data_IF_458047064964
#
_entry.id   IF_458047064964
#
_cell.length_a   1.000
_cell.length_b   1.000
_cell.length_c   1.000
_cell.angle_alpha   90.00
_cell.angle_beta   90.00
_cell.angle_gamma   90.00
#
_symmetry.space_group_name_H-M   'P 1'
#
loop_
_entity.id
_entity.type
_entity.pdbx_description
1 polymer ?
#
# COMPACT_ATOMS: atom_id res chain seq x y z
N UNK A 1 8.33 2.66 40.03
CA UNK A 1 7.69 4.09 39.06
C UNK A 1 7.20 3.49 37.80
N UNK A 2 5.81 2.89 37.53
CA UNK A 2 5.24 2.00 36.90
C UNK A 2 4.71 2.55 35.94
N UNK A 3 6.22 2.70 34.57
CA UNK A 3 5.15 2.87 33.31
C UNK A 3 3.77 2.20 32.95
N UNK A 4 2.80 2.81 32.72
CA UNK A 4 1.07 2.65 32.57
C UNK A 4 0.89 2.85 30.60
N UNK A 5 1.08 1.67 30.52
CA UNK A 5 1.48 1.62 28.58
C UNK A 5 -0.31 2.32 28.18
N UNK A 6 -0.38 3.44 27.85
CA UNK A 6 -1.89 3.69 27.60
C UNK A 6 -2.10 2.91 25.52
N UNK A 7 -3.42 2.45 25.95
CA UNK A 7 -3.35 1.23 25.00
C UNK A 7 -4.56 2.78 24.29
N UNK A 8 -3.78 2.73 23.02
CA UNK A 8 -4.49 3.79 22.00
C UNK A 8 -5.98 3.09 21.82
N UNK A 9 -7.07 3.58 22.61
CA UNK A 9 -8.30 3.10 22.09
C UNK A 9 -8.71 3.24 20.37
N UNK A 10 -9.07 2.06 19.89
CA UNK A 10 -9.09 1.63 18.27
C UNK A 10 -10.66 2.56 18.61
N UNK A 11 -10.74 3.23 17.57
CA UNK A 11 -11.55 3.75 16.95
C UNK A 11 -12.28 3.23 16.07
N UNK A 12 -14.04 2.97 16.59
CA UNK A 12 -14.47 2.10 15.75
C UNK A 12 -14.46 2.78 14.31
N UNK A 13 -14.69 1.53 13.58
CA UNK A 13 -14.55 1.13 12.02
C UNK A 13 -15.38 2.10 11.46
N UNK A 14 -15.84 2.72 10.60
CA UNK A 14 -16.86 2.43 9.75
C UNK A 14 -16.69 2.11 8.30
N UNK A 15 -18.19 1.72 7.77
CA UNK A 15 -17.57 0.45 6.65
C UNK A 15 -16.79 1.26 5.56
N UNK A 16 -16.51 0.12 4.71
CA UNK A 16 -15.38 0.07 3.46
C UNK A 16 -16.07 1.32 2.18
N UNK A 17 -15.35 1.87 1.54
CA UNK A 17 -16.31 3.01 1.26
C UNK A 17 -16.27 2.44 -0.39
N UNK A 18 -17.44 2.27 -1.07
CA UNK A 18 -17.92 1.92 -2.33
C UNK A 18 -17.12 2.68 -3.83
N UNK A 19 -16.91 2.19 -4.18
CA UNK A 19 -16.74 2.43 -5.64
C UNK A 19 -16.39 4.36 -6.53
N UNK A 20 -15.63 4.69 -6.66
CA UNK A 20 -15.29 6.61 -7.46
C UNK A 20 -14.24 5.97 -8.39
N UNK A 21 -13.68 5.07 -8.57
CA UNK A 21 -12.79 4.45 -10.00
C UNK A 21 -13.15 5.39 -10.88
N UNK A 22 -12.38 5.88 -11.83
CA UNK A 22 -12.54 6.09 -12.94
C UNK A 22 -12.72 5.41 -13.98
N UNK A 23 -13.40 4.81 -15.24
CA UNK A 23 -12.75 3.56 -16.08
C UNK A 23 -11.96 4.24 -17.08
N UNK A 24 -11.61 5.24 -17.36
CA UNK A 24 -10.44 5.80 -18.46
C UNK A 24 -9.04 5.54 -17.47
N UNK A 25 -9.46 6.32 -16.21
CA UNK A 25 -7.97 5.73 -15.54
C UNK A 25 -7.19 4.51 -14.99
N UNK A 26 -8.95 3.55 -15.17
CA UNK A 26 -8.19 2.25 -15.07
C UNK A 26 -7.79 1.91 -15.89
N UNK A 27 -8.25 1.78 -17.35
CA UNK A 27 -7.90 1.87 -18.65
C UNK A 27 -6.52 1.78 -19.07
N UNK A 28 -6.23 3.53 -18.30
CA UNK A 28 -4.81 4.27 -18.65
C UNK A 28 -3.56 3.00 -17.34
N UNK A 29 -4.42 3.05 -16.56
CA UNK A 29 -3.25 2.36 -15.50
C UNK A 29 -2.99 0.87 -16.29
N UNK A 30 -3.92 -0.01 -16.53
CA UNK A 30 -3.07 -1.31 -17.20
C UNK A 30 -2.67 -1.06 -18.33
N UNK A 31 -2.95 0.04 -19.45
CA UNK A 31 -2.13 0.10 -20.36
C UNK A 31 -0.71 0.81 -20.47
N UNK A 32 -0.70 1.83 -19.41
CA UNK A 32 0.50 2.36 -19.15
C UNK A 32 1.48 1.71 -18.13
N UNK A 33 0.98 0.78 -17.28
CA UNK A 33 1.57 -0.37 -16.69
C UNK A 33 1.85 -1.41 -17.22
N UNK A 34 1.62 -1.60 -18.61
CA UNK A 34 1.91 -3.19 -18.81
C UNK A 34 0.83 -4.14 -18.65
N UNK A 35 -0.18 -3.83 -18.26
CA UNK A 35 -0.17 -5.49 -17.31
C UNK A 35 -0.63 -6.91 -18.28
N UNK A 36 -0.21 -7.79 -18.69
CA UNK A 36 -0.16 -8.75 -18.64
C UNK A 36 -1.58 -9.46 -18.82
N UNK A 37 -2.36 -9.62 -19.87
CA UNK A 37 -3.83 -10.32 -19.69
C UNK A 37 -3.86 -11.44 -19.04
N UNK A 38 -2.92 -12.22 -18.54
CA UNK A 38 -2.82 -13.35 -17.77
C UNK A 38 -3.39 -12.49 -16.16
N UNK A 39 -3.13 -11.36 -16.15
CA UNK A 39 -3.48 -10.91 -14.55
C UNK A 39 -5.02 -10.44 -15.04
N UNK A 40 -5.33 -10.44 -15.96
CA UNK A 40 -7.48 -10.47 -16.21
C UNK A 40 -7.76 -9.20 -14.78
N UNK A 41 -7.26 -7.86 -15.63
CA UNK A 41 -7.51 -6.58 -14.22
C UNK A 41 -8.79 -6.43 -14.80
N UNK A 42 -9.51 -6.33 -13.83
CA UNK A 42 -11.27 -6.08 -13.93
C UNK A 42 -11.66 -4.78 -13.26
N UNK A 43 -12.37 -4.46 -13.89
CA UNK A 43 -13.22 -3.07 -13.12
C UNK A 43 -13.58 -3.48 -12.54
N UNK A 44 -14.10 -2.73 -11.08
CA UNK A 44 -15.14 -3.29 -10.17
C UNK A 44 -16.80 -2.41 -10.80
N UNK A 45 -17.47 -3.30 -9.99
CA UNK A 45 -19.09 -2.94 -10.43
C UNK A 45 -19.48 -2.18 -9.92
N UNK A 46 -20.40 -1.47 -10.04
CA UNK A 46 -21.21 -0.22 -9.41
C UNK A 46 -21.67 -1.04 -7.87
N UNK A 47 -21.36 -0.52 -6.78
CA UNK A 47 -21.84 -0.75 -5.49
C UNK A 47 -21.15 -1.47 -4.61
N UNK A 48 -19.59 -2.50 -5.22
CA UNK A 48 -18.85 -2.79 -5.07
C UNK A 48 -17.60 -2.59 -3.94
N UNK A 49 -17.26 -2.81 -2.96
CA UNK A 49 -15.72 -2.39 -2.49
C UNK A 49 -15.00 -2.71 -3.05
N UNK A 50 -13.63 -2.41 -1.73
CA UNK A 50 -12.35 -3.44 -1.89
C UNK A 50 -12.23 -4.55 -1.59
N UNK A 51 -13.40 -4.80 -0.60
CA UNK A 51 -13.53 -6.24 0.11
C UNK A 51 -13.96 -7.33 -0.84
N UNK A 52 -14.48 -6.89 -1.68
CA UNK A 52 -15.66 -7.49 -3.08
C UNK A 52 -14.46 -8.44 -4.09
N UNK A 53 -13.62 -8.30 -3.67
CA UNK A 53 -12.63 -8.99 -4.65
C UNK A 53 -13.25 -10.65 -5.13
N UNK A 54 -13.31 -10.90 -5.95
CA UNK A 54 -13.77 -12.19 -6.44
C UNK A 54 -12.96 -13.44 -6.19
N UNK A 55 -13.09 -14.87 -5.72
CA UNK A 55 -12.30 -16.19 -5.20
C UNK A 55 -11.37 -15.55 -6.57
N UNK A 56 -9.95 -16.01 -5.93
CA UNK A 56 -8.57 -15.76 -7.03
C UNK A 56 -8.64 -14.58 -7.68
N UNK A 57 -8.78 -13.23 -7.15
CA UNK A 57 -8.69 -11.85 -7.30
C UNK A 57 -8.26 -11.02 -6.01
N UNK A 58 -7.17 -10.25 -6.45
CA UNK A 58 -6.76 -9.55 -5.05
C UNK A 58 -7.09 -7.84 -5.67
N UNK A 59 -7.49 -6.85 -4.63
CA UNK A 59 -7.39 -5.68 -4.53
C UNK A 59 -6.25 -5.23 -4.69
N UNK A 60 -6.22 -3.84 -5.47
CA UNK A 60 -5.30 -3.05 -5.51
C UNK A 60 -5.47 -1.50 -5.84
N UNK A 61 -4.92 -0.73 -5.35
CA UNK A 61 -5.77 1.14 -5.17
C UNK A 61 -5.08 1.53 -6.36
N UNK A 62 -5.68 2.62 -7.38
CA UNK A 62 -4.53 3.41 -8.18
C UNK A 62 -3.65 4.20 -7.88
N UNK A 63 -3.90 4.84 -6.35
CA UNK A 63 -2.72 5.40 -5.68
C UNK A 63 -1.30 4.71 -5.58
N UNK A 64 -1.68 3.21 -5.69
CA UNK A 64 -0.09 2.42 -5.57
C UNK A 64 1.10 2.35 -6.44
N UNK A 65 0.10 2.56 -8.16
CA UNK A 65 0.48 2.72 -9.22
C UNK A 65 0.84 4.47 -9.55
N UNK A 66 0.17 5.05 -9.42
CA UNK A 66 -0.18 6.73 -9.89
C UNK A 66 0.92 7.36 -8.72
N UNK A 67 1.44 6.88 -7.32
CA UNK A 67 2.09 7.91 -6.24
C UNK A 67 3.15 6.66 -5.65
N UNK A 68 2.46 5.40 -5.32
CA UNK A 68 3.84 4.65 -4.76
C UNK A 68 4.78 4.20 -5.74
N UNK A 69 4.79 4.17 -6.76
CA UNK A 69 5.46 3.97 -7.65
C UNK A 69 5.82 2.22 -8.03
N UNK A 70 4.63 1.76 -7.60
CA UNK A 70 4.39 0.09 -7.66
C UNK A 70 4.29 -0.47 -9.12
N UNK A 71 5.08 -1.64 -8.99
CA UNK A 71 4.85 -2.46 -9.85
C UNK A 71 4.87 -3.73 -10.35
N UNK A 72 4.13 -4.21 -10.64
CA UNK A 72 3.81 -6.00 -10.58
C UNK A 72 4.58 -6.48 -11.77
N UNK A 73 4.98 -7.57 -11.69
CA UNK A 73 5.10 -8.71 -10.34
C UNK A 73 5.64 -7.69 -9.21
N UNK A 74 5.49 -7.89 -8.03
CA UNK A 74 5.94 -6.86 -7.10
C UNK A 74 7.11 -7.99 -6.57
N UNK A 75 8.26 -6.87 -6.36
CA UNK A 75 9.75 -7.11 -5.84
C UNK A 75 9.71 -8.37 -4.63
N UNK A 76 10.48 -8.51 -4.62
CA UNK A 76 11.08 -9.84 -3.52
C UNK A 76 10.88 -8.94 -1.81
N UNK A 77 11.37 -7.70 -2.22
CA UNK A 77 11.59 -6.85 -0.93
C UNK A 77 9.83 -6.48 -0.49
N UNK A 78 9.02 -5.57 -1.22
CA UNK A 78 7.80 -6.00 -0.84
C UNK A 78 6.78 -7.68 -0.19
N UNK A 79 7.49 -7.97 -0.80
CA UNK A 79 6.72 -9.64 -0.51
C UNK A 79 7.75 -10.00 0.57
N UNK A 80 9.21 -9.67 1.11
CA UNK A 80 9.70 -9.79 2.73
C UNK A 80 8.67 -8.85 3.51
N UNK A 81 8.58 -7.31 3.22
CA UNK A 81 7.15 -7.18 3.80
C UNK A 81 6.35 -7.25 4.46
N UNK A 82 5.49 -7.64 3.49
CA UNK A 82 4.26 -8.45 3.92
C UNK A 82 4.27 -9.00 4.60
N UNK A 83 5.00 -10.47 4.19
CA UNK A 83 5.09 -11.63 5.25
C UNK A 83 5.58 -11.38 6.53
N UNK A 84 6.76 -10.54 6.92
CA UNK A 84 6.69 -10.29 7.63
C UNK A 84 6.08 -9.54 9.21
N UNK A 85 5.25 -8.60 8.17
CA UNK A 85 4.17 -7.89 9.23
C UNK A 85 3.17 -8.50 8.93
N UNK A 86 2.52 -9.75 8.22
CA UNK A 86 1.59 -11.01 8.87
C UNK A 86 0.18 -9.86 7.59
N UNK A 87 0.64 -8.68 6.46
CA UNK A 87 -0.56 -8.36 6.22
C UNK A 87 -0.71 -8.53 5.07
N UNK A 88 -2.17 -8.52 3.83
CA UNK A 88 -2.53 -8.52 2.52
C UNK A 88 -2.10 -7.60 2.07
N UNK A 89 -1.70 -7.25 0.71
CA UNK A 89 -1.30 -5.97 -0.24
C UNK A 89 -2.52 -5.27 -0.16
N UNK A 90 -3.76 -5.97 -0.32
CA UNK A 90 -5.27 -4.80 -0.20
C UNK A 90 -5.33 -4.42 1.02
N UNK A 91 -5.12 -4.43 2.13
CA UNK A 91 -4.20 -3.87 3.25
C UNK A 91 -3.44 -2.89 3.49
N UNK A 92 -2.52 -2.45 2.58
CA UNK A 92 -2.01 -1.54 2.43
C UNK A 92 -2.03 0.04 2.45
N UNK A 93 -1.92 0.88 2.90
CA UNK A 93 -2.23 1.96 2.51
C UNK A 93 -1.03 2.81 1.00
N UNK A 94 -1.94 3.53 0.49
CA UNK A 94 -0.75 4.75 -0.67
C UNK A 94 0.35 4.82 0.10
N UNK A 95 0.18 5.70 1.20
CA UNK A 95 1.28 6.54 1.83
C UNK A 95 2.38 5.27 2.35
N UNK A 96 1.88 4.19 2.98
CA UNK A 96 2.86 2.98 3.40
C UNK A 96 3.53 2.16 1.98
N UNK A 97 2.58 2.18 1.20
CA UNK A 97 3.63 1.81 -0.52
C UNK A 97 4.51 3.21 -1.14
N UNK A 98 4.09 3.56 -0.66
CA UNK A 98 5.33 5.04 -0.82
C UNK A 98 6.79 4.93 -0.43
N UNK A 99 6.01 4.68 1.40
CA UNK A 99 7.65 4.16 1.79
C UNK A 99 8.71 3.08 1.81
N UNK A 100 7.77 2.24 1.41
CA UNK A 100 8.58 0.77 1.05
C UNK A 100 9.12 1.08 -0.19
N UNK A 101 8.67 1.36 -1.18
CA UNK A 101 9.26 1.69 -2.74
C UNK A 101 10.34 2.25 -2.23
N UNK A 102 10.46 4.02 -1.64
CA UNK A 102 11.27 4.48 -1.64
C UNK A 102 12.47 4.30 -0.93
N UNK A 103 12.20 3.55 0.01
CA UNK A 103 13.10 3.11 0.70
C UNK A 103 13.93 2.07 -0.38
N UNK A 104 13.11 1.02 -0.83
CA UNK A 104 14.01 -0.08 -1.96
C UNK A 104 14.31 0.77 -2.51
N UNK A 105 14.06 1.72 -3.39
CA UNK A 105 14.24 2.35 -4.43
C UNK A 105 16.09 3.09 -3.78
N UNK A 106 15.84 4.05 -2.71
CA UNK A 106 17.39 3.88 -1.92
C UNK A 106 18.09 3.42 -2.08
N UNK A 107 17.95 1.68 -1.48
CA UNK A 107 18.87 0.65 -0.82
C UNK A 107 19.27 0.42 -2.84
N UNK A 108 18.74 0.56 -3.47
CA UNK A 108 19.31 0.16 -4.91
C UNK A 108 20.34 1.53 -5.59
N UNK A 109 19.94 2.48 -5.22
CA UNK A 109 20.63 3.64 -5.85
C UNK A 109 21.98 3.65 -5.43
N UNK A 110 22.27 3.49 -3.96
CA UNK A 110 23.43 2.82 -3.15
C UNK A 110 24.10 2.09 -3.32
N UNK A 111 23.53 0.83 -4.00
CA UNK A 111 24.40 -0.67 -3.62
C UNK A 111 24.06 -1.38 -2.79
N UNK A 112 22.95 -0.52 -1.94
CA UNK A 112 22.70 -1.59 -0.75
C UNK A 112 21.69 -3.08 -1.06
N UNK A 113 21.48 -3.77 -0.52
CA UNK A 113 20.70 -4.87 -0.82
C UNK A 113 19.09 -4.13 0.42
N UNK A 114 17.81 -4.09 0.02
CA UNK A 114 16.94 -3.70 0.94
C UNK A 114 16.57 -5.15 2.20
N UNK A 115 16.69 -4.81 3.02
CA UNK A 115 15.63 -6.07 3.98
C UNK A 115 14.98 -5.56 5.04
N UNK A 116 14.19 -5.48 5.52
CA UNK A 116 13.29 -5.72 6.37
C UNK A 116 14.16 -4.99 7.65
N UNK A 117 15.03 -5.55 8.06
CA UNK A 117 15.28 -4.91 9.51
C UNK A 117 16.24 -3.39 8.90
N UNK A 118 16.51 -3.57 7.91
CA UNK A 118 16.94 -1.91 7.72
C UNK A 118 15.83 -1.20 7.52
N UNK A 119 14.90 -1.73 7.09
CA UNK A 119 13.31 -0.44 6.75
C UNK A 119 12.57 0.01 7.99
N UNK A 120 12.84 -1.46 9.16
CA UNK A 120 12.65 -1.15 10.16
C UNK A 120 13.64 -0.37 11.40
N UNK A 121 14.44 0.47 10.77
CA UNK A 121 15.42 1.02 11.50
C UNK A 121 15.20 2.61 11.37
N UNK A 122 14.39 2.77 10.24
CA UNK A 122 13.54 4.35 10.14
C UNK A 122 11.99 4.43 9.98
N UNK A 123 11.67 2.82 9.88
CA UNK A 123 9.98 2.94 10.32
C UNK A 123 9.29 1.96 11.14
N UNK A 124 8.44 2.37 11.78
CA UNK A 124 7.26 1.51 12.17
C UNK A 124 6.09 1.40 11.92
N UNK A 125 5.58 -0.04 11.96
CA UNK A 125 4.02 -0.07 11.87
C UNK A 125 2.83 0.76 12.04
N UNK A 126 2.19 1.05 11.39
CA UNK A 126 0.93 1.93 11.85
C UNK A 126 -0.53 1.43 11.24
N UNK A 127 -1.54 1.49 11.90
CA UNK A 127 -2.23 1.19 11.14
C UNK A 127 -3.60 2.32 11.42
N UNK A 128 -3.95 2.87 10.39
CA UNK A 128 -5.09 3.19 10.49
C UNK A 128 -6.44 3.57 10.15
N UNK A 129 -7.90 3.42 10.65
CA UNK A 129 -8.90 3.14 9.69
C UNK A 129 -8.81 2.05 9.11
N UNK A 130 -8.82 0.89 9.94
CA UNK A 130 -8.38 -0.12 8.79
C UNK A 130 -7.05 -0.98 8.12
N UNK A 131 -6.36 0.44 7.84
CA UNK A 131 -4.72 -0.01 6.95
C UNK A 131 -4.17 0.07 7.65
N UNK A 132 -3.20 -0.57 7.15
CA UNK A 132 -1.33 -0.46 7.36
C UNK A 132 -0.71 0.61 6.63
N UNK A 133 -0.08 0.85 7.08
CA UNK A 133 0.93 2.27 7.12
C UNK A 133 2.55 1.65 8.10
N UNK A 134 3.32 2.88 7.37
CA UNK A 134 4.54 3.12 8.16
C UNK A 134 4.88 4.42 9.18
N UNK A 135 4.79 4.64 10.04
CA UNK A 135 5.34 5.97 10.60
C UNK A 135 6.20 6.08 10.52
N UNK A 136 7.24 7.19 10.64
CA UNK A 136 9.19 7.27 11.08
C UNK A 136 9.22 6.90 12.93
N UNK A 137 10.25 6.01 12.95
CA UNK A 137 10.59 5.34 14.31
C UNK A 137 11.21 6.55 14.81
N UNK A 138 10.76 7.09 16.31
CA UNK A 138 11.83 7.98 16.99
C UNK A 138 12.03 9.20 16.15
N UNK A 139 12.95 9.34 16.87
CA UNK A 139 14.41 10.68 16.10
C UNK A 139 15.09 10.12 15.18
N UNK A 140 14.88 8.99 14.23
CA UNK A 140 15.08 8.40 13.16
C UNK A 140 15.30 9.10 11.78
N UNK A 141 16.45 9.81 11.58
CA UNK A 141 16.31 10.13 9.98
C UNK A 141 15.66 10.10 9.01
N UNK A 142 14.97 11.12 8.67
CA UNK A 142 14.11 11.21 7.54
C UNK A 142 14.62 10.73 6.23
N UNK A 143 14.31 9.55 5.87
CA UNK A 143 14.99 9.46 4.61
C UNK A 143 14.25 9.80 2.92
N UNK A 144 12.69 9.66 3.75
CA UNK A 144 11.59 10.44 2.64
C UNK A 144 11.61 11.82 3.33
N UNK A 145 12.62 12.91 2.59
CA UNK A 145 12.04 13.94 2.89
C UNK A 145 10.69 14.92 2.60
N UNK A 146 10.48 14.67 0.94
CA UNK A 146 9.20 15.30 0.47
C UNK A 146 7.90 13.67 0.07
N UNK A 147 7.39 13.62 1.41
CA UNK A 147 6.71 12.45 0.73
C UNK A 147 5.28 13.39 0.00
N UNK A 148 4.40 12.91 -0.43
CA UNK A 148 3.47 13.42 -1.40
C UNK A 148 2.49 14.19 -0.59
N UNK A 149 1.98 15.02 -0.88
CA UNK A 149 0.85 16.13 -0.03
C UNK A 149 -0.36 15.13 0.14
N UNK A 150 -0.19 14.37 0.72
CA UNK A 150 -1.79 13.68 1.65
C UNK A 150 -2.08 12.73 0.51
N UNK A 151 -3.15 11.90 0.72
CA UNK A 151 -3.74 11.06 -0.15
C UNK A 151 -5.05 10.92 0.11
N UNK A 152 -5.91 12.02 -0.14
CA UNK A 152 -7.48 11.92 -0.24
C UNK A 152 -8.21 11.08 -0.96
N UNK A 153 -9.18 10.40 -0.30
CA UNK A 153 -10.42 9.39 -1.42
C UNK A 153 -9.74 8.33 -2.35
N UNK A 154 -8.43 7.95 -1.66
CA UNK A 154 -7.85 6.60 -2.28
C UNK A 154 -8.70 5.58 -1.94
N UNK A 155 -9.13 5.39 -0.92
CA UNK A 155 -9.73 4.20 -0.76
C UNK A 155 -10.83 3.61 -1.74
N UNK A 156 -12.34 4.56 -2.36
CA UNK A 156 -13.22 4.34 -3.41
C UNK A 156 -12.27 3.94 -5.23
N UNK A 157 -10.60 4.24 -5.06
CA UNK A 157 -10.24 4.05 -6.05
C UNK A 157 -9.45 3.00 -6.36
N UNK A 158 -9.82 1.69 -6.36
CA UNK A 158 -9.39 0.30 -6.83
C UNK A 158 -10.18 -0.53 -7.81
N UNK A 159 -9.52 -1.33 -8.06
CA UNK A 159 -9.73 -2.62 -8.87
C UNK A 159 -9.59 -3.71 -8.54
N UNK A 160 -9.38 -4.75 -9.31
CA UNK A 160 -8.97 -6.49 -9.09
C UNK A 160 -8.16 -6.78 -10.25
N UNK A 161 -7.26 -7.94 -9.69
CA UNK A 161 -6.46 -8.34 -10.14
C UNK A 161 -6.36 -10.11 -10.23
N UNK A 162 -6.09 -10.80 -10.83
CA UNK A 162 -6.01 -12.50 -10.60
C UNK A 162 -4.73 -12.48 -10.11
N UNK A 163 -4.63 -13.50 -8.61
CA UNK A 163 -3.24 -13.58 -7.68
C UNK A 163 -2.26 -14.95 -8.92
#
# INVERSE_FOLDING_TARGET
MSEEHQEVAAAEEGPVPVLKCDLGLFEQIVRSFRFPPEWDARYPAQGQTAADAPPGYITLYEDFFLQGNFRLPATNFMGHILHHYNFHLSQMSPPGMVRVRHFEFLCHSHGIEPSVDKFRAFYQLKRTMGFFSFASRGAAKKILLNPPKSFHDWKPKFFFIRE
#
